data_IF_131649037088
#
_entry.id   IF_131649037088
#
_cell.length_a   1.000
_cell.length_b   1.000
_cell.length_c   1.000
_cell.angle_alpha   90.00
_cell.angle_beta   90.00
_cell.angle_gamma   90.00
#
_symmetry.space_group_name_H-M   'P 1'
#
loop_
_entity.id
_entity.type
_entity.pdbx_description
1 polymer ?
#
# COMPACT_ATOMS: atom_id res chain seq x y z
N UNK A 1 -8.51 18.46 14.13
CA UNK A 1 -9.09 17.25 15.45
C UNK A 1 -9.06 16.20 13.94
N UNK A 2 -9.04 15.13 14.21
CA UNK A 2 -8.59 13.61 13.42
C UNK A 2 -10.29 14.15 13.32
N UNK A 3 -10.87 14.68 11.94
CA UNK A 3 -12.37 14.23 11.78
C UNK A 3 -13.14 12.86 11.29
N UNK A 4 -12.26 12.25 11.50
CA UNK A 4 -12.68 10.84 11.59
C UNK A 4 -11.40 9.69 12.59
N UNK A 5 -11.84 9.04 13.44
CA UNK A 5 -11.78 8.80 14.13
C UNK A 5 -11.01 6.98 13.60
N UNK A 6 -9.92 6.24 13.70
CA UNK A 6 -10.01 5.16 13.24
C UNK A 6 -10.90 3.83 13.55
N UNK A 7 -11.68 3.34 13.50
CA UNK A 7 -12.37 2.67 13.66
C UNK A 7 -12.33 1.07 14.39
N UNK A 8 -11.16 0.56 14.27
CA UNK A 8 -10.50 -0.17 15.33
C UNK A 8 -9.58 -0.05 16.05
N UNK A 9 -9.27 -0.71 17.39
CA UNK A 9 -8.22 -0.24 18.24
C UNK A 9 -6.87 -0.48 17.89
N UNK A 10 -6.83 -1.58 16.66
CA UNK A 10 -5.53 -2.30 16.15
C UNK A 10 -5.43 -0.83 15.20
N UNK A 11 -6.19 0.01 14.38
CA UNK A 11 -5.38 0.84 13.49
C UNK A 11 -5.33 2.31 14.06
N UNK A 12 -6.02 2.42 15.32
CA UNK A 12 -5.06 3.37 16.39
C UNK A 12 -3.77 3.91 16.83
N UNK A 13 -3.04 3.09 16.98
CA UNK A 13 -1.65 2.56 17.10
C UNK A 13 -1.01 2.88 15.62
N UNK A 14 -1.40 3.44 14.80
CA UNK A 14 -1.36 3.08 13.23
C UNK A 14 -0.35 4.70 13.33
N UNK A 15 0.32 5.56 13.16
CA UNK A 15 1.26 6.23 12.91
C UNK A 15 1.58 6.37 11.23
N UNK A 16 1.01 7.77 10.67
CA UNK A 16 1.73 7.70 9.42
C UNK A 16 2.52 9.53 9.39
N UNK A 17 3.96 8.94 9.56
CA UNK A 17 4.45 10.12 9.03
C UNK A 17 4.95 10.97 7.29
N UNK A 18 5.04 11.95 6.98
CA UNK A 18 5.45 12.50 5.68
C UNK A 18 6.05 13.87 5.85
N UNK A 19 6.40 13.98 5.17
CA UNK A 19 7.29 15.43 4.74
C UNK A 19 6.57 16.45 5.01
N UNK A 20 7.05 17.42 6.12
CA UNK A 20 6.29 18.89 6.46
C UNK A 20 5.28 19.22 5.59
N UNK A 21 6.39 19.94 4.59
CA UNK A 21 6.03 20.46 3.42
C UNK A 21 4.97 20.01 2.26
N UNK A 22 4.97 18.89 1.62
CA UNK A 22 4.01 18.42 1.35
C UNK A 22 4.14 16.83 0.76
N UNK A 23 3.42 15.97 0.14
CA UNK A 23 3.67 14.67 -0.31
C UNK A 23 4.55 14.56 -1.38
N UNK A 24 4.14 15.68 -2.13
CA UNK A 24 5.50 15.56 -3.01
C UNK A 24 6.76 15.35 -2.73
N UNK A 25 6.91 16.05 -1.90
CA UNK A 25 8.53 15.91 -1.32
C UNK A 25 8.93 14.10 -0.06
N UNK A 26 9.58 13.59 -1.40
CA UNK A 26 9.80 12.01 -0.23
C UNK A 26 10.68 12.19 0.97
N UNK A 27 10.18 10.91 1.58
CA UNK A 27 11.08 11.52 3.01
C UNK A 27 12.78 10.47 2.61
N UNK A 28 13.37 10.58 3.25
CA UNK A 28 14.92 9.69 3.33
C UNK A 28 14.68 8.55 4.27
N UNK A 29 15.40 7.52 3.27
CA UNK A 29 15.30 6.08 3.21
C UNK A 29 15.76 5.47 4.69
N UNK A 30 16.87 6.54 4.99
CA UNK A 30 17.49 6.51 6.50
C UNK A 30 16.40 6.85 7.62
N UNK A 31 15.61 7.04 7.66
CA UNK A 31 14.49 7.78 8.54
C UNK A 31 13.85 6.23 9.16
N UNK A 32 13.73 5.48 8.21
CA UNK A 32 13.37 4.27 8.68
C UNK A 32 14.01 3.56 10.22
N UNK A 33 15.24 3.66 9.81
CA UNK A 33 16.33 2.98 10.92
C UNK A 33 16.48 4.15 11.99
N UNK A 34 15.93 5.46 12.04
CA UNK A 34 15.82 6.33 13.08
C UNK A 34 14.40 6.21 13.54
N UNK A 35 13.16 6.38 12.78
CA UNK A 35 12.24 6.20 13.82
C UNK A 35 12.00 4.47 14.45
N UNK A 36 12.55 3.55 13.88
CA UNK A 36 12.40 2.17 14.47
C UNK A 36 12.79 1.71 15.75
N UNK A 37 14.38 2.89 16.28
CA UNK A 37 14.66 3.57 17.45
C UNK A 37 13.58 3.92 18.64
N UNK A 38 12.34 4.41 17.76
CA UNK A 38 11.89 5.24 18.96
C UNK A 38 11.57 3.89 19.77
N UNK A 39 11.49 4.24 21.27
CA UNK A 39 10.75 3.63 22.30
C UNK A 39 9.36 3.50 22.05
N UNK A 40 9.15 2.68 21.69
CA UNK A 40 7.57 1.85 21.47
C UNK A 40 7.32 1.68 20.19
N UNK A 41 8.50 2.12 19.40
CA UNK A 41 7.69 1.50 17.51
C UNK A 41 8.04 0.24 17.70
N UNK A 42 7.25 -0.35 17.15
CA UNK A 42 6.82 -2.13 16.74
C UNK A 42 7.51 -2.57 15.63
N UNK A 43 6.99 -1.48 14.84
CA UNK A 43 7.30 -1.83 13.74
C UNK A 43 7.00 -0.40 12.16
N UNK A 44 8.29 -0.60 11.53
CA UNK A 44 8.46 0.43 10.62
C UNK A 44 8.36 0.26 8.80
N UNK A 45 7.71 0.85 8.12
CA UNK A 45 7.49 0.67 6.26
C UNK A 45 7.55 1.96 5.72
N UNK A 46 8.55 1.76 4.60
CA UNK A 46 8.18 2.98 3.53
C UNK A 46 6.88 2.68 2.64
N UNK A 47 6.56 3.84 2.51
CA UNK A 47 5.32 3.79 1.61
C UNK A 47 5.19 5.04 0.83
N UNK A 48 5.47 4.71 -0.86
CA UNK A 48 5.66 5.90 -1.28
C UNK A 48 3.96 5.88 -2.54
N UNK A 49 3.37 7.21 -2.31
CA UNK A 49 2.63 7.15 -3.08
C UNK A 49 2.89 7.13 -4.84
N UNK A 50 2.17 6.18 -5.35
CA UNK A 50 2.63 5.99 -7.03
C UNK A 50 1.63 7.38 -8.13
N UNK A 51 0.35 7.37 -7.72
CA UNK A 51 -0.57 8.62 -8.55
C UNK A 51 -0.72 8.10 -9.82
N UNK A 52 -0.48 6.58 -10.43
CA UNK A 52 -0.34 6.67 -11.25
C UNK A 52 -2.27 6.74 -12.31
N UNK A 53 -2.36 6.30 -13.13
CA UNK A 53 -3.90 5.93 -13.86
C UNK A 53 -3.82 4.55 -14.44
N UNK A 54 -5.08 4.30 -13.89
CA UNK A 54 -5.54 2.63 -13.97
C UNK A 54 -6.62 3.13 -15.56
N UNK A 55 -6.25 2.60 -16.82
CA UNK A 55 -7.51 2.42 -18.08
C UNK A 55 -7.85 4.22 -18.03
N UNK A 56 -8.67 4.75 -17.59
CA UNK A 56 -9.00 5.97 -17.38
C UNK A 56 -8.73 6.79 -16.10
N UNK A 57 -8.42 8.31 -16.44
CA UNK A 57 -8.41 9.00 -15.13
C UNK A 57 -9.99 9.14 -14.46
N UNK A 58 -11.13 8.38 -14.74
CA UNK A 58 -12.09 8.86 -13.50
C UNK A 58 -11.77 7.44 -12.81
N UNK A 59 -11.00 6.69 -12.94
CA UNK A 59 -11.08 4.88 -12.43
C UNK A 59 -10.32 5.48 -11.13
N UNK A 60 -9.87 6.56 -10.48
CA UNK A 60 -9.25 7.11 -9.50
C UNK A 60 -9.59 5.66 -8.40
N UNK A 61 -8.36 5.37 -7.70
CA UNK A 61 -7.95 4.89 -6.72
C UNK A 61 -6.87 5.25 -6.00
N UNK A 62 -6.39 4.53 -4.82
CA UNK A 62 -5.28 4.82 -3.88
C UNK A 62 -4.20 4.13 -4.26
N UNK A 63 -2.96 4.20 -4.95
CA UNK A 63 -2.10 2.97 -5.55
C UNK A 63 -0.20 3.20 -4.50
N UNK A 64 0.03 2.57 -3.81
CA UNK A 64 1.04 2.49 -3.03
C UNK A 64 2.18 1.18 -3.35
N UNK A 65 3.49 1.97 -3.58
CA UNK A 65 4.45 1.01 -3.54
C UNK A 65 4.85 0.81 -1.44
N UNK A 66 5.49 -0.21 -1.30
CA UNK A 66 5.54 -0.53 0.27
C UNK A 66 6.50 -1.41 0.57
N UNK A 67 7.41 -1.43 1.28
CA UNK A 67 7.99 -2.71 1.89
C UNK A 67 7.25 -3.41 2.31
N UNK A 68 7.69 -4.96 2.15
CA UNK A 68 6.58 -6.17 2.16
C UNK A 68 7.06 -6.11 3.76
N UNK A 69 8.22 -6.59 3.81
CA UNK A 69 8.49 -7.01 4.93
C UNK A 69 7.41 -7.38 6.50
N UNK A 70 7.71 -6.35 6.70
CA UNK A 70 6.76 -5.48 7.90
C UNK A 70 5.22 -4.78 7.51
N UNK A 71 5.00 -5.21 6.37
CA UNK A 71 3.86 -4.52 5.82
C UNK A 71 2.76 -5.33 6.63
N UNK A 72 2.18 -5.97 6.68
CA UNK A 72 1.21 -6.71 7.36
C UNK A 72 1.34 -6.73 9.00
N UNK A 73 2.44 -6.04 9.71
CA UNK A 73 2.55 -6.03 10.89
C UNK A 73 2.21 -4.39 11.14
N UNK A 74 2.46 -3.12 10.95
CA UNK A 74 2.16 -2.14 10.38
C UNK A 74 0.82 -2.53 10.19
N UNK A 75 0.07 -3.35 9.36
CA UNK A 75 -0.98 -2.50 8.87
C UNK A 75 -2.23 -4.19 9.37
N UNK A 76 -2.07 -4.06 10.60
CA UNK A 76 -2.71 -5.56 11.47
C UNK A 76 -3.98 -5.81 10.98
N UNK A 77 -4.84 -4.40 11.04
CA UNK A 77 -6.22 -3.76 10.96
C UNK A 77 -6.88 -4.46 9.36
N UNK A 78 -5.84 -4.80 8.60
CA UNK A 78 -5.95 -5.87 6.93
C UNK A 78 -5.93 -7.22 7.23
N UNK A 79 -7.28 -7.99 6.71
CA UNK A 79 -7.56 -9.69 6.96
C UNK A 79 -7.31 -9.74 5.43
N UNK A 80 -6.34 -10.53 5.56
CA UNK A 80 -5.92 -11.28 4.13
C UNK A 80 -5.87 -12.77 4.27
N UNK A 81 -6.27 -13.59 3.62
CA UNK A 81 -6.15 -15.16 3.24
C UNK A 81 -4.23 -15.43 3.36
N UNK A 82 -3.92 -16.45 4.42
CA UNK A 82 -2.04 -16.14 4.16
C UNK A 82 -1.78 -17.04 3.28
N UNK A 83 -2.04 -17.61 2.32
CA UNK A 83 -1.85 -18.25 0.65
C UNK A 83 -1.60 -16.56 0.04
N UNK A 84 -2.73 -15.87 0.18
CA UNK A 84 -2.37 -14.74 -0.70
C UNK A 84 -1.46 -13.61 -0.19
N UNK A 85 -1.06 -13.73 1.27
CA UNK A 85 -0.17 -12.66 1.69
C UNK A 85 1.33 -13.45 1.52
N UNK A 86 1.31 -14.73 1.52
CA UNK A 86 2.37 -15.53 1.02
C UNK A 86 2.60 -14.90 -0.39
N UNK A 87 1.50 -14.81 -1.45
CA UNK A 87 1.79 -14.95 -3.12
C UNK A 87 2.18 -13.56 -3.16
N UNK A 88 1.58 -12.69 -2.55
CA UNK A 88 2.43 -10.98 -2.61
C UNK A 88 3.54 -10.79 -2.37
N UNK A 89 3.95 -11.58 -1.32
CA UNK A 89 5.39 -11.34 -0.32
C UNK A 89 6.53 -11.75 -1.40
N UNK A 90 6.25 -12.94 -2.20
CA UNK A 90 6.90 -14.08 -2.77
C UNK A 90 6.97 -13.38 -4.46
N UNK A 91 5.61 -12.53 -4.87
CA UNK A 91 6.19 -12.25 -6.44
C UNK A 91 6.47 -10.91 -6.25
N UNK A 92 7.84 -10.64 -6.89
CA UNK A 92 8.18 -8.56 -6.87
C UNK A 92 6.85 -8.02 -7.90
N UNK A 93 6.47 -8.57 -8.62
CA UNK A 93 5.72 -8.09 -9.52
C UNK A 93 3.96 -8.06 -9.08
N UNK A 94 3.89 -9.11 -8.01
CA UNK A 94 2.56 -8.81 -7.49
C UNK A 94 1.83 -7.63 -6.93
N UNK A 95 0.76 -7.78 -6.65
CA UNK A 95 -0.12 -6.62 -5.74
C UNK A 95 -1.23 -7.31 -5.29
N UNK A 96 -1.71 -6.54 -3.70
CA UNK A 96 -3.28 -6.66 -3.06
C UNK A 96 -4.31 -5.34 -3.47
N UNK A 97 -5.07 -6.23 -3.67
CA UNK A 97 -5.83 -4.99 -3.75
C UNK A 97 -7.08 -4.68 -2.49
N UNK A 98 -7.53 -3.74 -2.16
CA UNK A 98 -9.36 -3.88 -1.15
C UNK A 98 -10.23 -5.04 -2.15
N UNK A 99 -10.59 -6.03 -0.92
CA UNK A 99 -11.97 -6.31 -1.79
C UNK A 99 -13.59 -4.93 -2.75
N UNK A 100 -13.52 -3.84 -1.97
CA UNK A 100 -14.24 -2.80 -2.71
C UNK A 100 -13.50 -2.51 -4.31
N UNK A 101 -12.71 -2.40 -4.46
CA UNK A 101 -11.99 -1.90 -5.68
C UNK A 101 -12.02 -3.07 -6.34
N UNK A 102 -11.63 -4.22 -5.99
CA UNK A 102 -11.64 -5.71 -7.08
C UNK A 102 -13.17 -5.61 -7.34
N UNK A 103 -14.69 -5.66 -6.37
CA UNK A 103 -15.59 -5.65 -6.92
C UNK A 103 -16.18 -4.19 -7.83
N UNK A 104 -15.64 -2.93 -7.84
CA UNK A 104 -15.92 -2.02 -8.75
C UNK A 104 -15.38 -2.08 -9.80
N UNK A 105 -13.84 -2.92 -10.04
CA UNK A 105 -13.56 -2.87 -11.37
C UNK A 105 -13.66 -4.41 -11.80
N UNK A 106 -14.26 -5.56 -11.10
CA UNK A 106 -14.46 -7.12 -11.26
C UNK A 106 -13.35 -7.79 -11.52
N UNK A 107 -11.79 -7.37 -10.61
CA UNK A 107 -10.77 -8.58 -10.78
C UNK A 107 -10.99 -9.20 -9.77
N UNK A 108 -9.99 -10.21 -10.45
CA UNK A 108 -10.11 -11.63 -9.59
C UNK A 108 -7.95 -12.24 -9.31
N UNK A 109 -8.38 -12.81 -8.48
CA UNK A 109 -6.86 -13.11 -8.33
C UNK A 109 -6.18 -13.81 -9.70
N UNK A 110 -4.97 -13.30 -9.94
CA UNK A 110 -4.16 -13.31 -11.01
C UNK A 110 -4.43 -12.63 -12.23
N UNK A 111 -4.97 -11.56 -12.36
CA UNK A 111 -5.31 -10.72 -13.21
C UNK A 111 -3.98 -9.90 -13.53
N UNK A 112 -3.95 -9.73 -14.55
CA UNK A 112 -2.95 -8.16 -14.81
C UNK A 112 -3.95 -7.13 -14.52
N UNK A 113 -2.79 -5.90 -13.45
CA UNK A 113 -3.43 -4.15 -13.84
C UNK A 113 -2.14 -4.19 -13.80
N UNK A 114 -2.77 -2.98 -15.20
CA UNK A 114 -1.46 -2.12 -15.59
C UNK A 114 -1.54 -0.62 -14.96
N UNK A 115 -0.69 -0.19 -14.62
CA UNK A 115 -0.94 1.38 -14.50
C UNK A 115 0.00 2.31 -14.97
N UNK A 116 -0.43 3.41 -15.39
CA UNK A 116 0.54 4.10 -15.85
C UNK A 116 0.63 5.24 -15.21
N UNK A 117 2.13 5.44 -15.37
CA UNK A 117 2.87 6.74 -14.58
C UNK A 117 3.05 7.90 -14.81
N UNK A 118 2.26 8.55 -13.50
CA UNK A 118 2.00 10.61 -13.91
C UNK A 118 2.99 10.98 -13.47
N UNK A 119 3.69 10.85 -11.99
CA UNK A 119 4.80 11.38 -11.31
C UNK A 119 6.05 10.89 -11.82
N UNK A 120 5.62 9.47 -12.07
CA UNK A 120 7.34 8.66 -12.05
C UNK A 120 6.82 8.08 -13.71
N UNK A 121 8.00 8.15 -14.13
CA UNK A 121 8.42 7.50 -16.20
C UNK A 121 8.57 5.94 -15.46
N UNK A 122 7.84 5.52 -14.60
CA UNK A 122 7.38 4.10 -14.55
C UNK A 122 6.15 3.81 -14.61
N UNK A 123 5.65 2.65 -15.93
CA UNK A 123 4.53 1.77 -15.84
C UNK A 123 4.63 0.49 -15.37
N UNK A 124 3.89 0.18 -13.96
CA UNK A 124 3.89 -0.90 -13.02
C UNK A 124 2.74 -2.03 -14.14
N UNK A 125 3.11 -3.32 -14.43
CA UNK A 125 2.40 -4.23 -14.50
C UNK A 125 2.40 -5.58 -13.93
N UNK A 126 1.29 -4.91 -12.91
CA UNK A 126 0.99 -6.03 -12.07
C UNK A 126 0.06 -7.19 -11.50
N UNK A 127 0.40 -8.04 -11.35
CA UNK A 127 -0.29 -9.78 -10.69
C UNK A 127 -1.20 -9.24 -9.33
N UNK A 128 -2.24 -9.12 -9.54
CA UNK A 128 -3.01 -9.24 -8.19
C UNK A 128 -2.74 -10.80 -7.79
N UNK A 129 -1.99 -10.43 -6.49
CA UNK A 129 -2.21 -11.79 -5.41
C UNK A 129 -2.95 -12.41 -4.44
N UNK A 130 -3.51 -11.05 -3.88
CA UNK A 130 -4.46 -11.05 -3.01
C UNK A 130 -5.72 -10.12 -3.07
N UNK A 131 -6.24 -10.31 -1.86
CA UNK A 131 -7.74 -9.48 -1.55
C UNK A 131 -7.49 -9.28 -0.43
N UNK A 132 -7.50 -8.12 0.38
CA UNK A 132 -7.84 -7.70 1.78
C UNK A 132 -9.02 -7.23 2.28
N UNK A 133 -9.61 -7.46 3.31
CA UNK A 133 -10.63 -6.75 3.83
C UNK A 133 -10.02 -5.65 4.59
N UNK A 134 -10.96 -4.79 5.24
CA UNK A 134 -10.71 -3.48 6.80
C UNK A 134 -9.86 -3.04 6.13
N UNK A 135 -8.88 -2.30 7.15
CA UNK A 135 -7.57 -1.44 6.53
C UNK A 135 -8.59 -0.15 7.07
N UNK A 136 -7.98 0.91 7.64
CA UNK A 136 -7.93 2.27 7.41
C UNK A 136 -8.71 3.25 6.56
N UNK A 137 -8.36 2.40 5.09
CA UNK A 137 -8.79 3.19 3.81
C UNK A 137 -10.00 1.94 3.27
N UNK A 138 -10.06 1.02 4.14
CA UNK A 138 -12.39 0.74 3.60
C UNK A 138 -12.12 -0.19 2.56
N UNK A 139 -10.55 -0.70 1.99
CA UNK A 139 -10.48 -1.53 0.79
C UNK A 139 -9.95 -0.49 -0.51
N UNK A 140 -9.99 0.74 0.11
CA UNK A 140 -9.84 1.58 -1.22
C UNK A 140 -8.65 1.60 -2.23
N UNK A 141 -7.54 1.21 -1.41
CA UNK A 141 -6.24 1.14 -2.27
C UNK A 141 -5.81 -0.50 -2.81
N UNK A 142 -4.72 0.02 -3.55
CA UNK A 142 -3.67 -1.10 -4.31
C UNK A 142 -2.31 -1.09 -3.45
N UNK A 143 -1.84 -1.90 -2.75
CA UNK A 143 -0.73 -2.18 -2.75
C UNK A 143 0.34 -2.96 -3.29
N UNK A 144 1.87 -2.37 -3.63
CA UNK A 144 2.85 -3.23 -4.75
C UNK A 144 3.99 -2.76 -4.06
N UNK A 145 5.22 -3.71 -4.57
CA UNK A 145 6.32 -3.72 -4.28
C UNK A 145 7.25 -2.49 -4.26
N UNK A 146 7.28 -1.64 -3.25
CA UNK A 146 8.92 -0.91 -3.47
C UNK A 146 10.32 -1.39 -4.08
N UNK A 147 10.33 -2.76 -4.09
CA UNK A 147 12.03 -3.15 -4.83
C UNK A 147 11.25 -2.94 -6.07
N UNK A 148 10.30 -3.41 -6.52
CA UNK A 148 9.69 -3.01 -8.23
C UNK A 148 9.54 -1.84 -8.49
N UNK A 149 9.15 -1.37 -7.65
CA UNK A 149 9.04 0.38 -8.27
C UNK A 149 10.41 1.21 -8.79
N UNK A 150 11.39 0.59 -7.66
CA UNK A 150 12.93 1.41 -7.16
C UNK A 150 13.90 0.59 -8.28
N UNK A 151 13.50 0.04 -9.28
CA UNK A 151 14.08 -0.55 -10.18
C UNK A 151 14.38 0.37 -11.31
#
# INVERSE_FOLDING_TARGET
ELENPTQTPDSALRLVTRHKVSLANVLPIAYLKKIARVEGVQAVIGSMWFGGVYKDPSYFFAQFAVDTDQFFEVNSDMKIPGDQKEAFVKDRTGAIAGNSLAQRFGWKIGDKIHLKGTLFQFDPELTLRGLYEGGSDEGGSLFFHWEYFNE
#
